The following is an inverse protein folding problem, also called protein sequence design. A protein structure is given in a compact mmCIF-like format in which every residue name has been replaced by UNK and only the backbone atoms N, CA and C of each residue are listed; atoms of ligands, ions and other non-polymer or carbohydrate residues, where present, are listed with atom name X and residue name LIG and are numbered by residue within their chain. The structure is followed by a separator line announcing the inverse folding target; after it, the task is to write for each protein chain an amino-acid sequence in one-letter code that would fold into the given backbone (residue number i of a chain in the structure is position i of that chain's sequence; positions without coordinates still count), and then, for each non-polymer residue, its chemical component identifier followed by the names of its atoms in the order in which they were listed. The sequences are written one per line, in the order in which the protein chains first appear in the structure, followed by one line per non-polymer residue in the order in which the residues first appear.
data_IF_283319908725
#
_entry.id   IF_283319908725
#
_cell.length_a   1.000
_cell.length_b   1.000
_cell.length_c   1.000
_cell.angle_alpha   90.00
_cell.angle_beta   90.00
_cell.angle_gamma   90.00
#
_symmetry.space_group_name_H-M   'P 1'
#
loop_
_entity.id
_entity.type
_entity.pdbx_description
1 polymer ?
#
# COMPACT_ATOMS: atom_id res chain seq x y z
N UNK A 1 5.63 25.13 -11.32
CA UNK A 1 4.95 24.88 -10.48
C UNK A 1 4.59 25.47 -9.99
N UNK A 2 3.21 24.95 -9.60
CA UNK A 2 2.52 25.99 -8.67
C UNK A 2 2.17 25.24 -6.96
N UNK A 3 2.13 26.59 -5.93
CA UNK A 3 1.80 25.49 -4.96
C UNK A 3 1.05 25.01 -4.70
N UNK A 4 0.79 23.57 -3.92
CA UNK A 4 -0.44 23.24 -3.73
C UNK A 4 -0.49 22.55 -2.52
N UNK A 5 -1.94 23.11 -1.76
CA UNK A 5 -2.25 22.76 -0.30
C UNK A 5 -3.40 22.00 -0.38
N UNK A 6 -2.61 20.54 0.27
CA UNK A 6 -3.52 19.30 0.13
C UNK A 6 -4.62 19.27 1.05
N UNK A 7 -3.97 20.10 2.26
CA UNK A 7 -5.37 20.69 3.51
C UNK A 7 -6.25 21.29 3.10
N UNK A 8 -6.07 22.00 2.13
CA UNK A 8 -6.98 23.26 2.10
C UNK A 8 -8.01 22.72 1.39
N UNK A 9 -7.32 21.61 0.02
CA UNK A 9 -8.63 21.25 -0.71
C UNK A 9 -9.59 20.33 0.16
N UNK A 10 -8.74 19.76 1.11
CA UNK A 10 -9.84 18.86 2.35
C UNK A 10 -10.16 17.64 1.56
N UNK A 11 -9.81 17.12 0.24
CA UNK A 11 -10.04 15.83 -0.04
C UNK A 11 -9.65 14.66 0.71
N UNK A 12 -10.63 13.95 0.61
CA UNK A 12 -10.67 12.69 1.56
C UNK A 12 -9.65 11.53 0.95
N UNK A 13 -8.60 11.60 -0.45
CA UNK A 13 -8.02 11.05 -0.74
C UNK A 13 -6.91 11.74 -2.17
N UNK A 14 -5.55 11.53 -2.03
CA UNK A 14 -5.27 12.87 -2.85
C UNK A 14 -4.25 11.98 -3.92
N UNK A 15 -3.85 11.63 -5.23
CA UNK A 15 -3.14 10.50 -5.59
C UNK A 15 -2.31 11.49 -6.58
N UNK A 16 -0.65 10.74 -6.52
CA UNK A 16 0.55 12.01 -7.71
C UNK A 16 1.02 10.78 -8.15
N UNK A 17 1.15 11.50 -9.50
CA UNK A 17 2.59 10.79 -10.06
C UNK A 17 3.51 11.33 -9.41
N UNK A 18 4.74 10.81 -9.39
CA UNK A 18 6.12 12.05 -9.28
C UNK A 18 6.94 11.85 -10.81
N UNK A 19 6.67 10.96 -12.02
CA UNK A 19 7.13 11.19 -13.19
C UNK A 19 6.77 12.20 -14.25
N UNK A 20 6.64 13.48 -13.63
CA UNK A 20 6.20 14.89 -14.56
C UNK A 20 7.05 15.75 -14.13
N UNK A 21 6.15 16.22 -13.04
CA UNK A 21 6.66 17.63 -12.67
C UNK A 21 7.79 17.58 -11.24
N UNK A 22 7.46 16.65 -10.88
CA UNK A 22 8.55 16.25 -9.45
C UNK A 22 9.16 15.73 -10.24
N UNK A 23 10.17 14.89 -11.41
CA UNK A 23 10.85 14.82 -12.35
C UNK A 23 11.26 13.25 -11.99
N UNK A 24 10.57 12.61 -11.38
CA UNK A 24 10.96 11.02 -10.77
C UNK A 24 11.06 10.02 -12.23
N UNK A 25 11.78 8.56 -11.84
CA UNK A 25 11.67 7.54 -12.33
C UNK A 25 10.19 7.33 -12.69
N UNK A 26 9.81 6.96 -13.75
CA UNK A 26 8.62 6.34 -14.29
C UNK A 26 8.37 5.21 -13.21
N UNK A 27 7.11 5.31 -12.71
CA UNK A 27 6.53 4.09 -12.17
C UNK A 27 6.76 4.88 -10.22
N UNK A 28 6.66 6.01 -9.67
CA UNK A 28 7.14 6.13 -8.69
C UNK A 28 5.72 6.91 -8.44
N UNK A 29 4.99 6.82 -7.75
CA UNK A 29 3.43 7.86 -7.24
C UNK A 29 3.96 7.54 -5.76
N UNK A 30 2.62 8.48 -5.38
CA UNK A 30 2.05 8.34 -3.85
C UNK A 30 0.07 8.48 -3.90
N UNK A 31 0.20 8.23 -2.76
CA UNK A 31 -0.93 8.07 -2.00
C UNK A 31 -1.31 9.11 -1.15
N UNK A 32 -2.15 10.13 -0.82
CA UNK A 32 -2.01 10.44 0.65
C UNK A 32 -3.95 10.64 0.92
N UNK A 33 -4.14 10.25 2.12
CA UNK A 33 -5.05 9.81 2.93
C UNK A 33 -5.53 11.07 3.86
N UNK A 34 -6.33 11.81 4.22
CA UNK A 34 -6.76 12.37 4.97
C UNK A 34 -7.23 11.76 6.58
N UNK A 35 -6.75 12.58 7.52
CA UNK A 35 -6.58 11.63 8.75
C UNK A 35 -7.52 11.15 9.11
N UNK A 36 -8.90 11.45 9.81
CA UNK A 36 -10.09 10.58 9.55
C UNK A 36 -10.40 9.20 8.89
N UNK A 37 -9.79 9.30 7.31
CA UNK A 37 -10.01 8.13 6.44
C UNK A 37 -9.09 6.75 6.52
N UNK A 38 -7.71 7.56 6.73
CA UNK A 38 -6.86 6.60 7.34
C UNK A 38 -6.60 5.14 8.06
N UNK A 39 -7.85 5.19 8.85
CA UNK A 39 -7.76 4.27 9.75
C UNK A 39 -8.86 3.03 8.70
N UNK A 40 -9.67 3.61 8.00
CA UNK A 40 -10.66 2.58 6.91
C UNK A 40 -9.82 2.18 6.04
N UNK A 41 -8.63 2.77 5.24
CA UNK A 41 -7.73 2.84 4.34
C UNK A 41 -7.34 1.15 4.39
N UNK A 42 -7.53 0.17 3.65
CA UNK A 42 -7.23 -1.34 3.45
C UNK A 42 -6.33 -1.13 2.40
N UNK A 43 -4.67 -1.80 2.45
CA UNK A 43 -4.17 -2.02 1.27
C UNK A 43 -4.08 -2.95 0.60
N UNK A 44 -4.70 -2.97 -0.70
CA UNK A 44 -4.73 -3.78 -1.66
C UNK A 44 -3.57 -4.46 -1.90
N UNK A 45 -2.49 -4.48 -2.04
CA UNK A 45 -0.88 -5.09 -1.98
C UNK A 45 -0.11 -5.03 -0.64
N UNK A 46 -0.12 -5.95 0.32
CA UNK A 46 0.94 -5.81 1.13
C UNK A 46 2.02 -6.95 0.77
N UNK A 47 3.25 -6.10 1.28
CA UNK A 47 4.40 -6.75 1.31
C UNK A 47 5.10 -7.09 2.33
N UNK A 48 5.87 -8.36 2.34
CA UNK A 48 6.55 -8.45 4.05
C UNK A 48 7.17 -7.28 4.75
N UNK A 49 7.69 -6.79 5.45
CA UNK A 49 8.15 -6.00 5.86
C UNK A 49 9.25 -6.49 6.90
N UNK A 50 10.63 -5.85 6.46
CA UNK A 50 11.70 -6.96 7.27
C UNK A 50 11.80 -6.43 8.55
N UNK A 51 10.90 -5.02 9.13
CA UNK A 51 10.89 -4.65 10.49
C UNK A 51 9.88 -5.58 11.02
N UNK A 52 9.43 -6.84 10.69
CA UNK A 52 8.26 -7.37 11.68
C UNK A 52 8.58 -7.87 12.34
N UNK A 53 9.17 -7.62 13.70
CA UNK A 53 9.42 -8.35 14.73
C UNK A 53 8.73 -7.66 15.84
N UNK A 54 8.67 -6.09 16.27
CA UNK A 54 7.70 -5.36 16.70
C UNK A 54 6.64 -4.94 16.29
N UNK A 55 5.29 -6.26 15.68
CA UNK A 55 3.77 -6.20 15.43
C UNK A 55 3.58 -5.09 16.98
N UNK A 56 3.64 -3.68 16.77
CA UNK A 56 2.44 -2.82 17.00
C UNK A 56 1.10 -2.99 16.30
N UNK A 57 -0.06 -4.32 16.65
CA UNK A 57 -0.86 -4.45 16.20
C UNK A 57 -1.92 -3.29 15.20
N UNK A 58 -0.99 -3.07 13.99
CA UNK A 58 -2.40 -2.78 12.99
C UNK A 58 -3.21 -4.22 12.66
N UNK A 59 -4.45 -4.19 13.64
CA UNK A 59 -5.43 -5.32 13.36
C UNK A 59 -5.56 -5.74 12.13
N UNK A 60 -5.01 -6.67 11.36
CA UNK A 60 -6.33 -7.04 10.46
C UNK A 60 -7.20 -7.92 11.34
N UNK A 61 -8.15 -7.23 11.10
CA UNK A 61 -9.15 -7.72 11.85
C UNK A 61 -9.72 -9.28 11.37
N UNK A 62 -9.70 -10.24 11.94
CA UNK A 62 -10.50 -11.46 11.86
C UNK A 62 -11.59 -11.71 11.20
N UNK A 63 -11.13 -12.01 9.68
CA UNK A 63 -12.49 -12.36 8.62
C UNK A 63 -12.03 -13.44 8.24
N UNK A 64 -12.58 -14.59 8.40
CA UNK A 64 -12.47 -15.93 7.97
C UNK A 64 -12.95 -16.02 6.65
N UNK A 65 -12.26 -15.62 5.57
CA UNK A 65 -11.86 -16.07 4.06
C UNK A 65 -10.88 -16.89 3.81
N UNK A 66 -11.00 -17.97 3.60
CA UNK A 66 -10.32 -19.30 2.67
C UNK A 66 -9.96 -18.69 1.53
N UNK A 67 -9.02 -18.07 1.44
CA UNK A 67 -8.03 -17.41 0.47
C UNK A 67 -7.04 -18.94 0.46
N UNK A 68 -7.33 -20.32 -0.21
CA UNK A 68 -7.11 -21.56 -0.85
C UNK A 68 -5.65 -21.16 -1.26
N UNK A 69 -4.66 -21.75 0.03
CA UNK A 69 -3.23 -21.94 -0.23
C UNK A 69 -2.91 -22.63 -1.31
N UNK A 70 -2.57 -21.92 -2.76
CA UNK A 70 -1.95 -21.64 -3.99
C UNK A 70 -1.38 -20.75 -4.85
N UNK A 71 -1.16 -19.72 -3.90
CA UNK A 71 -0.68 -18.45 -4.60
C UNK A 71 1.13 -18.71 -4.57
N UNK A 72 1.93 -19.74 -4.77
CA UNK A 72 2.99 -20.07 -5.05
C UNK A 72 3.23 -21.19 -6.28
N UNK A 73 3.55 -20.17 -7.28
CA UNK A 73 3.87 -21.46 -9.08
C UNK A 73 5.22 -21.95 -8.94
N UNK A 74 6.37 -21.52 -8.11
CA UNK A 74 7.37 -22.13 -8.36
C UNK A 74 8.12 -22.43 -6.89
N UNK A 75 8.24 -23.93 -6.86
CA UNK A 75 8.99 -24.55 -5.97
C UNK A 75 8.49 -25.77 -5.80
N UNK A 76 8.74 -26.95 -6.99
CA UNK A 76 9.24 -28.53 -6.74
C UNK A 76 9.33 -29.19 -7.82
N UNK A 77 10.38 -28.73 -8.07
CA UNK A 77 11.47 -29.53 -9.29
C UNK A 77 12.31 -30.69 -8.66
N UNK A 78 11.61 -31.77 -8.24
CA UNK A 78 11.70 -33.16 -7.24
C UNK A 78 12.74 -33.84 -8.58
N UNK A 79 13.68 -33.32 -8.30
CA UNK A 79 14.80 -34.66 -8.89
C UNK A 79 14.75 -35.82 -8.90
N UNK A 80 15.00 -36.43 -9.69
CA UNK A 80 14.64 -38.18 -10.00
C UNK A 80 14.85 -38.69 -8.66
#
# INVERSE_FOLDING_TARGET
MFPLDIKNIDAPYYVGNCHKWMCAPRGIGFVYARKDRRRRLRPLVIARSPYADDAHKHSASSQSDRVSSNCCPWGSRRSV
#
